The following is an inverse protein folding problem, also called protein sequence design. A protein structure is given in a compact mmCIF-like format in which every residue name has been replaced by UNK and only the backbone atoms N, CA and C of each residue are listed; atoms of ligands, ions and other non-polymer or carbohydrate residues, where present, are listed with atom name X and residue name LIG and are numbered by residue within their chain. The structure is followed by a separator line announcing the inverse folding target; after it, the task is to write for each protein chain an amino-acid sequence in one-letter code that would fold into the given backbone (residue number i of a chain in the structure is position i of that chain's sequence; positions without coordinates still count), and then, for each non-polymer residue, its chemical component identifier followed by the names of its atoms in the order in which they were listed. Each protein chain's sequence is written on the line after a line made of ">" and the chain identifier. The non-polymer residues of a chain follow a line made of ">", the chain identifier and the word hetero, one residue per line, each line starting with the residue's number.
data_IF_132291274540
#
_entry.id   IF_132291274540
#
_cell.length_a   1.000
_cell.length_b   1.000
_cell.length_c   1.000
_cell.angle_alpha   90.00
_cell.angle_beta   90.00
_cell.angle_gamma   90.00
#
_symmetry.space_group_name_H-M   'P 1'
#
loop_
_entity.id
_entity.type
_entity.pdbx_description
1 polymer ?
#
# COMPACT_ATOMS: atom_id res chain seq x y z
N UNK A 1 -1.40 10.56 17.81
CA UNK A 1 -0.40 10.14 16.88
C UNK A 1 -0.86 10.86 15.41
N UNK A 2 -0.30 11.91 14.74
CA UNK A 2 -0.84 12.58 13.46
C UNK A 2 0.28 12.07 12.75
N UNK A 3 1.15 12.01 12.53
CA UNK A 3 2.33 11.58 11.82
C UNK A 3 2.84 10.23 12.24
N UNK A 4 3.22 9.58 11.28
CA UNK A 4 4.43 8.16 11.39
C UNK A 4 5.72 9.00 11.66
N UNK A 5 6.10 9.74 10.83
CA UNK A 5 7.20 9.66 10.41
C UNK A 5 7.77 11.66 11.29
N UNK A 6 8.94 11.29 12.12
CA UNK A 6 8.72 12.49 13.48
C UNK A 6 9.33 13.59 12.02
N UNK A 7 10.25 14.64 13.17
CA UNK A 7 10.45 15.78 12.86
C UNK A 7 12.00 15.51 11.89
N UNK A 8 12.76 14.34 13.06
CA UNK A 8 13.78 14.07 12.70
C UNK A 8 14.41 13.06 11.49
N UNK A 9 13.36 12.93 10.72
CA UNK A 9 13.13 11.86 9.64
C UNK A 9 13.11 10.44 10.13
N UNK A 10 12.95 10.19 11.55
CA UNK A 10 12.53 8.67 11.77
C UNK A 10 11.15 8.24 12.07
N UNK A 11 11.02 6.86 11.97
CA UNK A 11 9.35 6.26 12.67
C UNK A 11 9.31 6.53 13.99
N UNK A 12 8.28 6.97 14.06
CA UNK A 12 8.36 6.83 15.73
C UNK A 12 7.07 4.98 15.82
N UNK A 13 8.34 4.45 16.38
CA UNK A 13 8.61 2.63 17.01
C UNK A 13 7.60 2.61 18.09
N UNK A 14 7.08 0.95 18.18
CA UNK A 14 5.87 0.91 18.93
C UNK A 14 4.64 -0.19 18.88
N UNK A 15 4.03 -0.19 19.87
CA UNK A 15 3.27 -0.57 19.84
C UNK A 15 1.79 0.60 19.91
N UNK A 16 0.85 0.88 19.16
CA UNK A 16 0.09 2.15 18.93
C UNK A 16 -1.04 1.56 19.62
N UNK A 17 -1.82 1.73 20.00
CA UNK A 17 -3.84 1.59 20.56
C UNK A 17 -4.98 2.03 19.41
N UNK A 18 -3.83 3.17 18.51
CA UNK A 18 -4.23 3.58 17.17
C UNK A 18 -3.54 3.90 16.27
N UNK A 19 -4.29 3.71 15.17
CA UNK A 19 -3.22 3.85 13.66
C UNK A 19 -2.84 5.40 13.61
N UNK A 20 -1.53 6.06 12.96
CA UNK A 20 -1.25 7.22 12.68
C UNK A 20 -2.21 8.12 11.86
N UNK A 21 -2.73 9.45 11.95
CA UNK A 21 -3.69 10.27 10.90
C UNK A 21 -2.72 9.88 9.67
N UNK A 22 -1.72 10.13 9.30
CA UNK A 22 -0.90 10.41 8.46
C UNK A 22 0.20 9.00 7.77
N UNK A 23 0.11 8.38 7.26
CA UNK A 23 1.62 7.57 6.84
C UNK A 23 2.45 8.73 6.01
N UNK A 24 3.85 9.78 6.49
CA UNK A 24 3.84 10.88 5.83
C UNK A 24 5.27 10.54 5.20
N UNK A 25 5.57 9.02 4.38
CA UNK A 25 6.56 8.58 4.02
C UNK A 25 7.42 9.06 3.60
N UNK A 26 7.46 10.70 2.99
CA UNK A 26 8.10 11.64 2.04
C UNK A 26 9.28 11.99 3.44
N UNK A 27 8.71 12.18 4.35
CA UNK A 27 9.86 12.73 5.31
C UNK A 27 10.36 11.97 6.09
N UNK A 28 10.53 10.51 5.68
CA UNK A 28 11.46 9.67 6.60
C UNK A 28 13.13 9.87 5.61
N UNK A 29 13.99 10.23 6.75
CA UNK A 29 15.35 9.89 6.10
C UNK A 29 15.80 8.33 5.29
N UNK A 30 15.08 8.21 4.58
CA UNK A 30 15.96 7.02 3.78
C UNK A 30 17.90 7.44 3.36
N UNK A 31 18.41 6.01 3.77
CA UNK A 31 19.45 5.82 3.33
C UNK A 31 19.92 4.83 2.24
N UNK A 32 20.91 5.15 1.37
CA UNK A 32 21.21 4.07 0.41
C UNK A 32 22.09 2.90 1.60
N UNK A 33 22.62 2.09 0.88
CA UNK A 33 23.46 1.04 1.46
C UNK A 33 24.58 1.29 2.22
N UNK A 34 25.33 3.00 1.70
CA UNK A 34 26.30 3.51 2.02
C UNK A 34 26.15 4.55 3.05
N UNK A 35 25.17 5.13 3.45
CA UNK A 35 25.01 5.76 4.42
C UNK A 35 24.46 7.10 3.87
N UNK A 36 24.41 7.27 2.11
CA UNK A 36 24.19 8.49 1.77
C UNK A 36 22.32 8.58 1.71
N UNK A 37 22.34 10.10 2.25
CA UNK A 37 20.84 9.88 2.57
C UNK A 37 20.67 10.27 0.56
N UNK A 38 19.09 9.92 0.76
CA UNK A 38 18.36 9.92 -1.00
C UNK A 38 17.30 11.13 -1.18
N UNK A 39 17.52 11.32 -2.41
CA UNK A 39 17.14 12.45 -2.81
C UNK A 39 15.41 12.53 -3.19
N UNK A 40 14.16 13.36 -3.09
CA UNK A 40 12.79 12.86 -3.66
C UNK A 40 12.15 12.01 -4.23
N UNK A 41 12.95 11.78 -5.51
CA UNK A 41 13.20 10.89 -6.28
C UNK A 41 13.73 9.44 -5.91
N UNK A 42 14.60 9.37 -5.62
CA UNK A 42 15.43 8.08 -5.28
C UNK A 42 14.25 7.59 -4.30
N UNK A 43 13.47 8.32 -3.32
CA UNK A 43 12.53 7.90 -1.99
C UNK A 43 11.41 7.30 -3.06
N UNK A 44 10.93 8.25 -3.70
CA UNK A 44 9.88 7.85 -4.98
C UNK A 44 9.63 6.20 -4.96
N UNK A 45 10.76 6.16 -5.98
CA UNK A 45 11.49 4.89 -6.68
C UNK A 45 11.35 3.55 -5.68
N UNK A 46 11.57 3.91 -4.40
CA UNK A 46 12.02 2.79 -3.38
C UNK A 46 11.31 2.88 -2.66
N UNK A 47 10.31 3.24 -2.44
CA UNK A 47 8.53 3.16 -1.50
C UNK A 47 7.47 2.47 -2.49
N UNK A 48 6.81 1.47 -1.76
CA UNK A 48 6.17 0.92 -2.14
C UNK A 48 5.02 0.90 -1.28
N UNK A 49 3.69 1.01 -1.94
CA UNK A 49 2.19 0.55 -1.13
C UNK A 49 1.53 -0.19 -1.84
N UNK A 50 1.06 -1.20 -0.54
CA UNK A 50 0.05 -2.02 -1.00
C UNK A 50 -1.39 -1.75 -0.17
N UNK A 51 -1.94 -2.51 -0.80
CA UNK A 51 -3.91 -2.51 -0.16
C UNK A 51 -4.83 -3.94 -0.45
N UNK A 52 -4.87 -4.46 0.37
CA UNK A 52 -5.42 -6.23 0.41
C UNK A 52 -7.05 -5.52 1.31
N UNK A 53 -7.95 -6.16 0.30
CA UNK A 53 -9.46 -6.18 0.38
C UNK A 53 -9.12 -8.01 0.55
N UNK A 54 -10.46 -8.13 2.05
CA UNK A 54 -10.44 -9.82 1.98
C UNK A 54 -11.89 -9.68 2.33
N UNK A 55 -12.77 -10.87 1.86
CA UNK A 55 -14.19 -11.22 2.60
C UNK A 55 -14.28 -12.60 2.64
N UNK A 56 -14.59 -13.26 3.87
CA UNK A 56 -14.89 -14.63 3.70
C UNK A 56 -16.25 -14.94 4.01
N UNK A 57 -16.93 -15.19 3.71
CA UNK A 57 -18.56 -15.61 3.65
C UNK A 57 -18.66 -17.05 3.56
N UNK A 58 -19.80 -17.83 4.12
CA UNK A 58 -20.38 -19.11 3.84
C UNK A 58 -20.64 -19.11 2.21
N UNK A 59 -20.79 -18.76 1.67
CA UNK A 59 -21.05 -18.77 0.46
C UNK A 59 -19.62 -17.96 -1.01
N UNK A 60 -18.70 -17.49 -0.01
CA UNK A 60 -17.64 -16.51 -1.05
C UNK A 60 -17.25 -16.14 -0.23
N UNK A 61 -16.08 -16.32 -1.09
CA UNK A 61 -14.40 -15.95 -0.48
C UNK A 61 -13.36 -15.28 -1.43
N UNK A 62 -13.44 -13.37 -1.47
CA UNK A 62 -12.58 -13.08 -2.53
C UNK A 62 -11.64 -11.84 -1.70
N UNK A 63 -11.13 -11.51 -2.52
CA UNK A 63 -9.77 -10.51 -2.23
C UNK A 63 -9.63 -9.92 -3.48
N UNK A 64 -9.15 -8.18 -2.82
CA UNK A 64 -8.52 -7.61 -4.55
C UNK A 64 -7.27 -6.95 -3.55
N UNK A 65 -6.51 -6.70 -4.29
CA UNK A 65 -5.33 -5.81 -3.94
C UNK A 65 -5.17 -4.81 -4.88
N UNK A 66 -4.37 -4.05 -4.34
CA UNK A 66 -3.21 -2.50 -5.28
C UNK A 66 -1.98 -2.68 -4.65
N UNK A 67 -0.82 -2.61 -5.57
CA UNK A 67 0.46 -2.79 -5.45
C UNK A 67 0.78 -1.23 -5.98
N UNK A 68 1.50 -0.40 -5.69
CA UNK A 68 2.31 0.60 -6.73
C UNK A 68 3.70 0.66 -6.12
N UNK A 69 4.85 -0.25 -6.97
CA UNK A 69 5.64 -0.25 -6.66
C UNK A 69 6.77 0.79 -7.41
N UNK A 70 6.08 2.33 -7.82
CA UNK A 70 6.27 3.55 -8.37
C UNK A 70 6.46 3.52 -9.65
N UNK A 71 7.38 2.42 -10.52
CA UNK A 71 7.57 2.34 -11.62
C UNK A 71 5.93 1.40 -12.76
N UNK A 72 5.50 1.02 -11.55
CA UNK A 72 4.47 0.18 -12.11
C UNK A 72 3.68 -0.22 -10.97
N UNK A 73 2.39 -0.60 -11.21
CA UNK A 73 0.93 -0.35 -10.63
C UNK A 73 0.19 -1.67 -10.74
N UNK A 74 0.49 -2.82 -10.07
CA UNK A 74 -0.60 -3.81 -10.28
C UNK A 74 -1.69 -4.53 -9.77
N UNK A 75 -2.56 -4.97 -9.79
CA UNK A 75 -3.91 -4.95 -9.27
C UNK A 75 -4.34 -6.40 -9.31
N UNK A 76 -5.25 -7.24 -8.79
CA UNK A 76 -5.42 -8.12 -8.92
C UNK A 76 -7.24 -8.68 -7.91
N UNK A 77 -7.80 -9.06 -8.65
CA UNK A 77 -9.17 -9.55 -7.82
C UNK A 77 -9.52 -11.28 -7.83
N UNK A 78 -10.22 -11.72 -7.20
CA UNK A 78 -10.14 -12.90 -7.34
C UNK A 78 -11.73 -13.26 -6.62
N UNK A 79 -12.74 -14.07 -6.99
CA UNK A 79 -13.76 -14.42 -6.31
C UNK A 79 -13.82 -16.05 -6.51
N UNK A 80 -13.78 -16.77 -5.19
CA UNK A 80 -14.35 -18.30 -5.18
C UNK A 80 -15.53 -18.60 -4.70
N UNK A 81 -16.28 -19.34 -5.02
CA UNK A 81 -17.04 -20.14 -4.59
C UNK A 81 -16.95 -21.29 -4.03
N UNK A 82 -16.87 -21.73 -2.54
CA UNK A 82 -16.63 -22.93 -2.28
C UNK A 82 -17.25 -24.55 -2.94
N UNK A 83 -18.82 -24.41 -2.67
CA UNK A 83 -19.94 -25.16 -2.70
C UNK A 83 -19.50 -25.48 -4.59
N UNK A 84 -19.35 -25.18 -5.65
CA UNK A 84 -19.15 -25.30 -6.85
C UNK A 84 -17.68 -25.45 -7.50
N UNK A 85 -16.68 -25.10 -6.47
CA UNK A 85 -15.55 -24.79 -6.40
C UNK A 85 -14.89 -24.01 -7.76
N UNK A 86 -16.54 -22.93 -8.49
CA UNK A 86 -15.21 -22.05 -9.00
C UNK A 86 -14.47 -20.82 -8.83
N UNK A 87 -13.73 -20.59 -9.16
CA UNK A 87 -13.13 -19.72 -9.15
C UNK A 87 -12.86 -18.57 -10.29
N UNK A 88 -12.82 -17.04 -10.23
CA UNK A 88 -12.77 -16.38 -11.07
C UNK A 88 -11.64 -15.35 -10.45
N UNK A 89 -10.60 -14.67 -11.50
CA UNK A 89 -9.25 -13.85 -10.81
C UNK A 89 -9.44 -13.09 -12.46
N UNK A 90 -8.93 -11.82 -11.97
CA UNK A 90 -8.59 -10.38 -13.06
C UNK A 90 -7.36 -10.31 -12.41
N UNK A 91 -5.90 -9.61 -13.26
CA UNK A 91 -5.51 -9.07 -13.10
C UNK A 91 -4.91 -7.98 -13.98
N UNK A 92 -4.71 -6.78 -13.49
CA UNK A 92 -4.22 -5.43 -14.35
C UNK A 92 -3.27 -4.87 -13.87
N UNK A 93 -2.22 -4.27 -14.71
CA UNK A 93 -1.32 -3.49 -14.53
C UNK A 93 -0.90 -2.31 -15.27
N UNK A 94 -0.41 -1.15 -14.95
CA UNK A 94 -0.49 -0.12 -15.30
C UNK A 94 0.79 0.81 -15.02
N UNK A 95 1.38 1.30 -16.41
CA UNK A 95 2.90 2.10 -16.35
C UNK A 95 3.06 3.28 -15.17
N UNK A 96 3.98 3.64 -14.48
CA UNK A 96 4.31 4.79 -13.73
C UNK A 96 3.03 5.05 -12.42
N UNK A 97 2.05 4.12 -12.15
CA UNK A 97 1.47 4.37 -11.23
C UNK A 97 -0.10 5.70 -12.00
N UNK A 98 -0.14 5.28 -12.88
CA UNK A 98 -1.27 5.93 -14.13
C UNK A 98 -2.73 5.41 -13.10
N UNK A 99 -3.33 6.48 -12.93
CA UNK A 99 -4.78 5.88 -12.52
C UNK A 99 -5.18 5.41 -11.08
N UNK A 100 -3.82 5.35 -10.63
CA UNK A 100 -3.88 4.67 -8.93
C UNK A 100 -3.55 6.03 -8.00
N UNK A 101 -4.48 5.67 -6.97
CA UNK A 101 -4.33 6.57 -5.95
C UNK A 101 -4.23 6.17 -4.29
N UNK A 102 -3.44 5.94 -3.49
CA UNK A 102 -3.45 6.12 -2.27
C UNK A 102 -3.69 6.55 -0.98
N UNK A 103 -4.20 6.49 -0.31
CA UNK A 103 -4.71 8.06 0.58
C UNK A 103 -2.78 7.36 1.66
N UNK A 104 -2.70 8.35 1.97
CA UNK A 104 -1.81 8.32 3.59
C UNK A 104 -2.12 8.00 4.76
N UNK A 105 -3.35 8.18 4.95
CA UNK A 105 -4.37 8.15 6.08
C UNK A 105 -4.85 6.57 6.03
N UNK A 106 -4.43 5.63 6.87
CA UNK A 106 -4.91 4.48 7.08
C UNK A 106 -5.80 4.11 7.46
N UNK A 107 -6.89 4.74 7.84
CA UNK A 107 -8.10 4.28 8.33
C UNK A 107 -9.13 5.55 7.30
N UNK A 108 -8.87 5.46 6.51
CA UNK A 108 -10.03 6.22 5.48
C UNK A 108 -9.94 5.20 4.03
N UNK A 109 -9.13 4.06 3.91
CA UNK A 109 -9.01 3.63 2.73
C UNK A 109 -9.17 3.52 1.43
N UNK A 110 -8.74 4.64 1.39
CA UNK A 110 -9.16 5.36 0.17
C UNK A 110 -7.92 4.66 -1.03
N UNK A 111 -8.10 3.81 -2.21
CA UNK A 111 -7.05 3.06 -2.96
C UNK A 111 -7.87 3.13 -4.18
N UNK A 112 -7.43 3.60 -5.10
CA UNK A 112 -8.41 3.47 -6.37
C UNK A 112 -7.54 2.72 -7.73
N UNK A 113 -7.55 2.14 -8.66
CA UNK A 113 -7.06 1.80 -9.98
C UNK A 113 -8.07 2.66 -10.84
#
# INVERSE_FOLDING_TARGET
>A
MERLIQANGQPHYGIFPVAPGEVNWRDFDFRSPMGRRLGALAKWRRFHQFQYFGLVSDELIGGCALADISLLTAGFVYLFHPASGRMIEREFKRPLGHATRFSQQPNDGLCEL
#
